data_IF_931749254579
#
_entry.id   IF_931749254579
#
_cell.length_a   1.000
_cell.length_b   1.000
_cell.length_c   1.000
_cell.angle_alpha   90.00
_cell.angle_beta   90.00
_cell.angle_gamma   90.00
#
_symmetry.space_group_name_H-M   'P 1'
#
loop_
_entity.id
_entity.type
_entity.pdbx_description
1 polymer ?
#
# COMPACT_ATOMS: atom_id res chain seq x y z
N UNK A 1 41.07 2.29 34.84
CA UNK A 1 40.30 3.45 34.68
C UNK A 1 39.81 3.59 32.80
N UNK A 2 41.17 3.76 31.96
CA UNK A 2 40.72 3.69 30.52
C UNK A 2 40.47 2.05 30.50
N UNK A 3 41.04 1.04 30.76
CA UNK A 3 41.12 -0.70 30.57
C UNK A 3 39.39 -0.80 30.85
N UNK A 4 38.97 -0.35 31.89
CA UNK A 4 37.71 -0.87 32.72
C UNK A 4 36.32 0.13 31.93
N UNK A 5 37.00 1.17 31.25
CA UNK A 5 35.70 1.96 30.20
C UNK A 5 35.82 1.21 29.07
N UNK A 6 36.95 0.85 28.28
CA UNK A 6 36.59 0.05 27.41
C UNK A 6 35.86 -1.39 27.44
N UNK A 7 36.50 -1.99 28.53
CA UNK A 7 35.64 -3.02 28.49
C UNK A 7 34.01 -2.48 28.66
N UNK A 8 33.45 -2.20 29.38
CA UNK A 8 32.26 -1.47 29.74
C UNK A 8 31.49 -0.77 27.83
N UNK A 9 32.13 -0.34 27.43
CA UNK A 9 31.91 -0.12 25.82
C UNK A 9 31.51 -1.81 25.08
N UNK A 10 32.65 -2.35 25.37
CA UNK A 10 32.22 -3.50 24.45
C UNK A 10 31.12 -4.51 24.91
N UNK A 11 31.06 -4.59 26.36
CA UNK A 11 29.58 -4.98 26.70
C UNK A 11 28.44 -4.54 26.39
N UNK A 12 28.17 -3.18 26.45
CA UNK A 12 27.11 -2.27 26.35
C UNK A 12 26.90 -2.81 24.43
N UNK A 13 28.26 -2.55 23.84
CA UNK A 13 28.43 -2.85 22.38
C UNK A 13 27.78 -4.17 21.96
N UNK A 14 27.89 -5.39 22.78
CA UNK A 14 27.36 -6.79 22.67
C UNK A 14 26.28 -6.79 22.85
N UNK A 15 25.36 -6.07 23.67
CA UNK A 15 24.07 -6.58 24.33
C UNK A 15 23.13 -5.63 23.55
N UNK A 16 23.79 -4.13 22.28
CA UNK A 16 22.95 -3.78 21.72
C UNK A 16 23.47 -4.37 20.12
N UNK A 17 24.47 -4.97 20.11
CA UNK A 17 24.53 -6.13 18.21
C UNK A 17 23.24 -6.81 18.79
N UNK A 18 23.26 -7.30 19.75
CA UNK A 18 22.12 -8.57 19.97
C UNK A 18 20.72 -8.17 19.56
N UNK A 19 20.50 -6.86 20.28
CA UNK A 19 19.28 -6.44 20.13
C UNK A 19 18.76 -5.76 18.95
N UNK A 20 19.98 -5.51 17.81
CA UNK A 20 19.78 -4.85 16.59
C UNK A 20 19.68 -6.37 15.70
N UNK A 21 20.41 -7.80 16.14
CA UNK A 21 19.93 -8.68 15.62
C UNK A 21 18.23 -9.14 15.90
N UNK A 22 18.17 -8.88 16.76
CA UNK A 22 16.59 -9.45 17.03
C UNK A 22 15.63 -8.33 16.29
N UNK A 23 16.19 -7.32 15.99
CA UNK A 23 15.29 -6.12 15.27
C UNK A 23 15.25 -6.73 13.30
N UNK A 24 16.56 -7.16 13.50
CA UNK A 24 16.48 -7.59 12.08
C UNK A 24 15.76 -9.52 11.64
N UNK A 25 15.51 -9.93 12.74
CA UNK A 25 15.51 -11.16 12.41
C UNK A 25 13.69 -10.86 12.70
N UNK A 26 13.11 -10.09 13.60
CA UNK A 26 11.88 -9.72 13.15
C UNK A 26 11.52 -9.00 12.13
N UNK A 27 11.85 -7.99 11.51
CA UNK A 27 11.71 -7.87 9.68
C UNK A 27 11.66 -7.99 8.87
N UNK A 28 13.05 -9.47 9.05
CA UNK A 28 13.65 -10.06 7.69
C UNK A 28 12.50 -11.66 7.84
N UNK A 29 12.42 -11.87 8.68
CA UNK A 29 12.00 -13.67 8.88
C UNK A 29 10.95 -13.77 8.79
N UNK A 30 10.24 -14.32 7.77
CA UNK A 30 8.45 -14.78 7.97
C UNK A 30 8.66 -16.30 7.25
N UNK A 31 8.62 -16.92 8.25
CA UNK A 31 8.14 -18.44 8.42
C UNK A 31 6.76 -19.16 7.84
N UNK A 32 6.21 -19.83 7.39
CA UNK A 32 5.10 -20.31 6.75
C UNK A 32 4.06 -20.36 8.17
N UNK A 33 4.51 -20.61 9.24
CA UNK A 33 4.04 -20.89 10.59
C UNK A 33 4.63 -19.51 11.34
N UNK A 34 3.95 -18.92 11.77
CA UNK A 34 4.38 -17.98 12.45
C UNK A 34 5.04 -18.01 13.59
N UNK A 35 4.21 -19.36 14.68
CA UNK A 35 4.63 -19.58 15.52
C UNK A 35 6.22 -19.76 15.68
N UNK A 36 7.10 -20.41 14.71
CA UNK A 36 8.67 -20.39 14.38
C UNK A 36 9.37 -19.27 14.34
N UNK A 37 8.66 -18.17 13.89
CA UNK A 37 9.27 -16.73 14.25
C UNK A 37 9.13 -16.19 15.75
N UNK A 38 7.70 -16.50 16.16
CA UNK A 38 7.89 -16.40 18.13
C UNK A 38 8.91 -16.93 18.96
N UNK A 39 9.07 -18.03 18.46
CA UNK A 39 9.80 -19.14 19.01
C UNK A 39 11.29 -19.11 19.14
N UNK A 40 11.62 -18.67 17.44
CA UNK A 40 13.14 -17.97 17.69
C UNK A 40 13.33 -16.98 17.99
N UNK A 41 12.27 -15.62 18.28
CA UNK A 41 12.57 -14.20 19.19
C UNK A 41 12.73 -14.71 20.14
N UNK A 42 11.99 -15.47 20.75
CA UNK A 42 12.14 -15.25 22.07
C UNK A 42 13.23 -16.46 22.73
N UNK A 43 13.74 -17.33 22.10
CA UNK A 43 14.99 -17.78 22.57
C UNK A 43 16.21 -16.84 22.08
N UNK A 44 16.43 -15.88 21.32
CA UNK A 44 17.18 -15.02 21.05
C UNK A 44 17.16 -13.76 22.03
N UNK A 45 15.91 -13.51 22.47
CA UNK A 45 15.34 -12.34 23.24
C UNK A 45 15.80 -12.80 24.81
N UNK A 46 15.80 -14.04 24.98
CA UNK A 46 16.32 -14.88 26.60
C UNK A 46 18.04 -14.76 26.65
N UNK A 47 18.73 -15.22 25.52
CA UNK A 47 20.11 -14.75 25.50
C UNK A 47 20.62 -13.17 25.63
N UNK A 48 20.24 -12.30 24.45
CA UNK A 48 20.35 -11.23 25.11
C UNK A 48 19.97 -10.45 26.07
N UNK A 49 19.31 -10.81 26.92
CA UNK A 49 18.27 -10.25 28.12
C UNK A 49 19.04 -11.36 29.14
N UNK A 50 19.88 -12.01 29.36
CA UNK A 50 21.19 -12.95 29.87
C UNK A 50 22.30 -12.45 29.71
N UNK A 51 22.87 -11.65 28.24
CA UNK A 51 23.84 -10.67 28.12
C UNK A 51 23.49 -9.69 28.90
N UNK A 52 22.77 -8.88 29.04
CA UNK A 52 22.50 -7.52 29.41
C UNK A 52 22.52 -7.71 31.00
N UNK A 53 21.67 -8.97 31.45
CA UNK A 53 21.56 -9.25 32.66
C UNK A 53 23.20 -9.38 33.98
N UNK A 54 24.01 -10.11 32.57
CA UNK A 54 25.41 -9.93 33.00
C UNK A 54 26.23 -9.24 33.24
N UNK A 55 25.93 -7.72 32.96
CA UNK A 55 26.40 -6.47 33.75
C UNK A 55 26.54 -6.12 34.92
N UNK A 56 27.86 -6.53 35.22
CA UNK A 56 27.90 -5.75 36.73
C UNK A 56 27.17 -4.39 37.25
N UNK A 57 26.79 -4.44 38.25
CA UNK A 57 26.50 -3.41 38.99
C UNK A 57 26.90 -2.22 39.12
N UNK A 58 28.39 -2.46 39.14
CA UNK A 58 29.38 -1.48 39.61
C UNK A 58 29.54 -0.61 38.29
N UNK A 59 29.01 -1.52 36.83
CA UNK A 59 29.18 -0.48 35.64
C UNK A 59 27.89 0.11 35.32
N UNK A 60 26.96 0.16 36.30
CA UNK A 60 25.63 0.58 35.97
C UNK A 60 24.92 1.87 37.16
N UNK A 61 26.10 2.72 37.47
CA UNK A 61 26.17 3.42 38.59
C UNK A 61 26.19 5.13 38.13
N UNK A 62 26.51 5.38 37.01
CA UNK A 62 25.68 6.52 36.24
C UNK A 62 24.64 6.56 35.03
N UNK A 63 23.62 7.76 35.83
CA UNK A 63 22.46 7.64 35.03
C UNK A 63 22.28 7.14 33.70
N UNK A 64 22.97 7.83 32.71
CA UNK A 64 23.45 8.00 31.28
C UNK A 64 23.59 6.44 31.02
N UNK A 65 24.27 5.36 32.17
CA UNK A 65 24.53 3.96 31.68
C UNK A 65 23.28 3.08 32.10
N UNK A 66 22.43 3.25 33.27
CA UNK A 66 21.69 3.22 33.49
C UNK A 66 20.35 3.26 32.65
N UNK A 67 20.63 4.63 32.01
CA UNK A 67 19.28 4.68 31.14
C UNK A 67 19.72 3.91 29.82
N UNK A 68 20.74 3.64 29.65
CA UNK A 68 21.05 2.71 28.12
C UNK A 68 20.55 1.11 28.86
N UNK A 69 21.22 0.90 29.69
CA UNK A 69 20.71 -0.23 30.51
C UNK A 69 18.96 -0.63 30.46
N UNK A 70 18.01 0.27 30.60
CA UNK A 70 16.79 0.37 30.60
C UNK A 70 16.46 0.48 29.41
N UNK A 71 17.11 1.14 28.57
CA UNK A 71 16.80 1.19 27.02
C UNK A 71 16.98 -0.11 26.27
N UNK A 72 17.53 -0.60 26.57
CA UNK A 72 18.42 -1.83 25.89
C UNK A 72 17.41 -3.09 26.51
N UNK A 73 17.06 -3.39 27.63
CA UNK A 73 16.00 -4.23 27.97
C UNK A 73 14.73 -3.90 27.26
N UNK A 74 14.06 -2.86 27.46
CA UNK A 74 12.97 -2.76 27.40
C UNK A 74 13.11 -2.80 25.46
N UNK A 75 14.03 -2.34 25.02
CA UNK A 75 14.06 -2.89 23.48
C UNK A 75 13.73 -4.14 22.93
N UNK A 76 14.43 -5.02 23.86
CA UNK A 76 14.61 -6.66 23.79
C UNK A 76 12.92 -6.71 24.18
N UNK A 77 12.12 -6.90 25.16
CA UNK A 77 11.27 -6.92 25.49
C UNK A 77 10.17 -6.23 24.69
N UNK A 78 10.23 -5.70 23.77
CA UNK A 78 9.71 -4.92 22.68
C UNK A 78 9.48 -5.39 21.19
N UNK A 79 10.33 -6.68 21.20
CA UNK A 79 10.58 -7.22 19.89
C UNK A 79 9.13 -7.78 19.27
N UNK A 80 8.60 -8.42 20.36
CA UNK A 80 7.22 -8.96 19.67
C UNK A 80 6.08 -8.06 18.95
N UNK A 81 5.31 -8.85 18.82
CA UNK A 81 3.85 -7.91 17.93
C UNK A 81 3.03 -7.44 18.95
N UNK A 82 2.68 -8.22 20.08
CA UNK A 82 2.40 -8.01 21.22
C UNK A 82 2.45 -6.69 22.27
N UNK A 83 1.91 -5.85 22.51
CA UNK A 83 2.35 -5.40 23.98
C UNK A 83 2.64 -5.79 24.90
N UNK A 84 3.62 -5.11 26.08
CA UNK A 84 4.65 -5.98 26.75
C UNK A 84 4.65 -4.79 27.92
N UNK A 85 3.86 -4.29 28.71
CA UNK A 85 3.63 -3.77 30.01
C UNK A 85 5.29 -3.37 30.45
N UNK A 86 5.84 -5.05 30.52
CA UNK A 86 7.47 -4.43 31.19
C UNK A 86 8.10 -3.90 30.05
N UNK A 87 7.87 -3.92 28.72
CA UNK A 87 9.08 -3.21 28.07
C UNK A 87 8.63 -1.57 28.03
N UNK A 88 7.13 -1.22 28.05
CA UNK A 88 6.81 0.37 28.92
C UNK A 88 7.57 0.59 30.15
N UNK A 89 7.11 -0.17 30.77
CA UNK A 89 7.95 0.78 32.12
C UNK A 89 9.19 0.48 32.43
N UNK A 90 10.45 -0.42 31.19
CA UNK A 90 11.79 -0.21 30.99
C UNK A 90 11.88 1.10 30.31
N UNK A 91 11.15 1.24 29.07
CA UNK A 91 11.17 2.17 28.45
C UNK A 91 11.09 3.40 29.06
N UNK A 92 10.15 3.72 29.63
CA UNK A 92 9.53 4.62 30.24
C UNK A 92 10.89 5.08 31.94
N UNK A 93 11.43 4.10 32.03
CA UNK A 93 12.79 4.75 32.79
C UNK A 93 13.50 4.94 32.04
N UNK A 94 13.79 4.59 31.02
CA UNK A 94 15.35 4.93 30.35
C UNK A 94 14.99 6.40 29.61
N UNK A 95 13.68 6.74 29.28
CA UNK A 95 13.60 8.26 29.09
C UNK A 95 13.49 9.14 29.77
N UNK A 96 13.01 9.08 31.64
CA UNK A 96 13.16 9.93 32.60
C UNK A 96 14.77 9.86 32.89
N UNK A 97 15.65 8.76 32.64
CA UNK A 97 17.26 8.77 33.04
C UNK A 97 17.95 9.49 31.39
N UNK A 98 17.66 9.21 30.40
CA UNK A 98 18.14 10.17 29.00
C UNK A 98 17.42 10.69 28.43
N UNK A 99 16.89 11.96 29.13
CA UNK A 99 15.72 12.53 28.14
C UNK A 99 16.25 12.73 26.10
N UNK A 100 17.43 12.77 26.17
CA UNK A 100 18.11 12.58 25.07
C UNK A 100 18.19 11.55 23.98
N UNK A 101 17.70 10.84 24.84
CA UNK A 101 17.95 9.14 23.82
C UNK A 101 16.58 8.82 22.82
N UNK A 102 16.73 9.35 21.77
CA UNK A 102 16.22 9.22 20.47
C UNK A 102 15.11 8.08 20.26
N UNK A 103 16.13 6.95 20.59
CA UNK A 103 15.56 5.90 19.72
C UNK A 103 14.89 4.62 21.39
N UNK A 104 15.30 5.26 22.58
CA UNK A 104 14.38 5.44 23.60
C UNK A 104 12.61 5.82 23.55
N UNK A 105 12.70 7.41 22.87
CA UNK A 105 11.31 7.62 22.57
C UNK A 105 10.72 6.68 21.62
N UNK A 106 11.63 6.44 20.15
CA UNK A 106 10.97 5.87 19.30
C UNK A 106 10.59 4.28 19.68
N UNK A 107 11.42 3.25 20.14
CA UNK A 107 10.71 2.20 21.28
C UNK A 107 9.59 2.76 22.31
N UNK A 108 9.80 3.89 23.30
CA UNK A 108 8.71 3.97 23.80
C UNK A 108 7.10 4.15 23.21
N UNK A 109 7.47 4.85 22.16
CA UNK A 109 6.04 5.26 21.15
C UNK A 109 6.00 4.53 20.37
N UNK A 110 6.64 3.32 19.48
CA UNK A 110 6.13 1.93 19.17
C UNK A 110 5.46 1.16 20.60
N UNK A 111 6.02 0.89 21.59
CA UNK A 111 5.26 0.09 22.36
C UNK A 111 3.64 0.69 23.32
N UNK A 112 4.10 1.67 23.22
CA UNK A 112 2.60 2.58 23.84
C UNK A 112 1.52 2.94 21.74
N UNK A 113 2.51 2.44 20.61
CA UNK A 113 0.97 2.09 19.79
C UNK A 113 0.74 0.84 19.60
N UNK A 114 1.78 -0.38 20.45
CA UNK A 114 1.45 -1.63 20.59
C UNK A 114 0.04 -1.45 21.18
N UNK A 115 0.02 -0.70 22.48
CA UNK A 115 -1.14 -0.86 23.67
C UNK A 115 -2.43 -0.11 23.06
N UNK A 116 -2.49 0.42 21.94
CA UNK A 116 -3.43 0.65 21.17
C UNK A 116 -3.90 2.91 21.69
N UNK A 117 -2.73 3.12 21.76
CA UNK A 117 -2.96 4.84 22.78
C UNK A 117 -2.10 5.07 21.83
N UNK A 118 -2.97 5.63 20.40
CA UNK A 118 -2.09 6.31 19.23
C UNK A 118 -1.89 7.78 19.60
N UNK A 119 -2.54 8.71 20.76
CA UNK A 119 -2.33 9.84 21.28
C UNK A 119 -1.11 9.83 21.87
N UNK A 120 -0.90 9.03 23.10
CA UNK A 120 0.33 8.99 23.80
C UNK A 120 1.61 8.60 22.72
N UNK A 121 1.42 8.06 21.78
CA UNK A 121 2.51 7.27 20.84
C UNK A 121 3.18 8.88 20.33
N UNK A 122 2.31 9.15 19.68
CA UNK A 122 2.53 10.60 18.59
C UNK A 122 2.75 11.85 20.12
N UNK A 123 2.43 11.72 20.93
CA UNK A 123 3.29 13.05 21.85
C UNK A 123 4.73 12.10 21.98
N UNK A 124 5.17 11.14 22.37
CA UNK A 124 6.37 10.12 22.28
C UNK A 124 7.19 10.87 20.77
N UNK A 125 6.99 10.37 19.83
CA UNK A 125 7.77 10.77 18.94
C UNK A 125 7.87 12.48 18.37
N UNK A 126 6.97 13.38 18.88
CA UNK A 126 7.09 14.53 19.25
C UNK A 126 8.06 15.25 19.67
N UNK A 127 7.90 14.52 20.88
CA UNK A 127 8.77 14.53 22.20
C UNK A 127 10.20 14.24 21.52
N UNK A 128 10.60 13.28 20.99
CA UNK A 128 12.26 12.72 20.70
C UNK A 128 12.12 13.42 19.16
N UNK A 129 11.38 14.19 18.25
CA UNK A 129 11.75 15.03 17.17
C UNK A 129 11.98 16.76 18.53
N UNK A 130 11.60 16.83 18.62
CA UNK A 130 12.00 18.01 19.09
C UNK A 130 13.52 18.05 20.09
N UNK A 131 14.12 16.66 20.14
CA UNK A 131 15.52 16.66 20.42
C UNK A 131 16.22 16.94 19.93
N UNK A 132 15.97 16.16 18.36
CA UNK A 132 16.62 16.41 17.12
C UNK A 132 16.08 15.86 16.38
N UNK A 133 16.26 16.47 15.03
CA UNK A 133 15.90 15.70 13.73
C UNK A 133 16.18 13.86 13.01
N UNK A 134 14.95 13.13 13.17
CA UNK A 134 15.28 11.54 12.89
C UNK A 134 14.54 11.28 12.06
N UNK A 135 15.05 10.51 11.11
CA UNK A 135 14.24 9.98 9.69
C UNK A 135 13.42 8.81 10.27
N UNK A 136 14.41 7.84 11.40
CA UNK A 136 13.22 6.42 11.81
C UNK A 136 11.57 7.01 12.42
N UNK A 137 12.13 8.24 12.74
CA UNK A 137 10.67 8.78 13.90
C UNK A 137 10.01 9.53 13.32
N UNK A 138 10.48 10.21 12.46
CA UNK A 138 9.92 10.49 11.10
C UNK A 138 8.65 9.64 10.24
N UNK A 139 9.33 8.28 9.80
CA UNK A 139 8.96 7.19 9.05
C UNK A 139 7.68 7.00 10.34
N UNK A 140 8.10 6.65 11.81
CA UNK A 140 6.71 6.12 12.96
C UNK A 140 5.88 7.09 12.78
N UNK A 141 5.89 8.66 12.94
CA UNK A 141 4.96 9.26 12.58
C UNK A 141 3.86 9.27 11.70
N UNK A 142 4.90 9.26 10.37
CA UNK A 142 3.78 8.92 9.22
C UNK A 142 3.08 7.99 9.25
N UNK A 143 3.80 6.99 9.32
CA UNK A 143 2.64 5.46 9.92
C UNK A 143 2.15 5.81 10.71
N UNK A 144 1.57 6.24 11.99
CA UNK A 144 0.80 6.24 12.89
C UNK A 144 0.06 7.39 12.22
N UNK A 145 0.03 8.22 11.17
CA UNK A 145 -1.07 9.12 11.65
C UNK A 145 -1.82 8.81 10.44
N UNK A 146 -1.02 7.95 9.02
CA UNK A 146 -2.56 6.70 8.30
C UNK A 146 -3.18 6.18 9.16
N UNK A 147 -2.44 5.16 10.94
CA UNK A 147 -3.29 4.27 11.29
C UNK A 147 -4.77 5.72 12.48
N UNK A 148 -4.27 6.76 12.69
CA UNK A 148 -4.80 7.89 13.68
C UNK A 148 -6.20 7.96 12.46
N UNK A 149 -5.87 8.53 10.96
CA UNK A 149 -7.12 8.74 9.87
C UNK A 149 -7.92 7.55 9.76
N UNK A 150 -7.52 6.70 10.04
CA UNK A 150 -8.54 5.62 10.24
C UNK A 150 -9.49 5.84 11.23
N UNK A 151 -11.14 6.35 10.78
CA UNK A 151 -11.80 6.95 11.43
C UNK A 151 -12.05 7.76 12.08
N UNK A 152 -11.30 8.81 11.53
CA UNK A 152 -11.50 10.50 12.03
C UNK A 152 -12.46 10.60 10.68
N UNK A 153 -13.01 12.13 11.21
CA UNK A 153 -13.68 13.02 10.85
C UNK A 153 -12.81 13.68 9.66
N UNK A 154 -11.27 14.12 10.11
CA UNK A 154 -10.34 14.74 8.99
C UNK A 154 -9.07 13.61 8.36
N UNK A 155 -9.97 12.87 7.79
CA UNK A 155 -9.28 11.50 7.32
C UNK A 155 -7.70 12.45 6.56
N UNK A 156 -8.39 13.06 5.42
CA UNK A 156 -7.71 13.83 4.66
C UNK A 156 -6.16 14.73 5.28
N UNK A 157 -6.76 15.72 6.29
CA UNK A 157 -5.94 16.59 6.90
C UNK A 157 -4.34 15.69 7.53
N UNK A 158 -5.59 14.76 8.24
CA UNK A 158 -4.14 14.23 8.90
C UNK A 158 -3.09 13.07 8.03
N UNK A 159 -3.43 12.69 6.88
CA UNK A 159 -2.83 12.01 5.93
C UNK A 159 -1.89 13.06 5.26
N UNK A 160 -2.32 14.06 5.00
CA UNK A 160 -1.70 15.35 4.26
C UNK A 160 -0.09 15.66 5.81
N UNK A 161 -0.36 15.63 6.86
CA UNK A 161 0.52 15.33 7.83
C UNK A 161 1.71 14.00 7.62
N UNK A 162 0.90 13.03 7.15
CA UNK A 162 1.46 11.88 7.00
C UNK A 162 2.83 11.90 5.88
N UNK A 163 1.92 12.38 4.78
CA UNK A 163 3.40 12.97 4.00
C UNK A 163 4.40 14.26 4.18
N UNK A 164 3.77 14.87 4.67
CA UNK A 164 4.73 15.81 5.13
C UNK A 164 5.85 15.01 6.20
N UNK A 165 5.70 14.66 6.79
CA UNK A 165 7.21 13.38 7.60
C UNK A 165 7.60 12.77 7.22
N UNK A 166 6.95 12.13 6.07
CA UNK A 166 7.56 11.29 4.81
C UNK A 166 8.61 11.69 4.06
N UNK A 167 7.95 13.07 3.71
CA UNK A 167 9.45 13.95 2.73
C UNK A 167 10.42 14.53 3.66
N UNK A 168 9.96 14.84 5.04
CA UNK A 168 11.07 15.41 5.77
C UNK A 168 12.05 13.98 5.99
N UNK A 169 11.24 12.73 6.41
CA UNK A 169 12.43 11.77 6.26
C UNK A 169 13.72 11.78 4.83
N UNK A 170 12.97 11.70 4.07
CA UNK A 170 13.77 11.52 2.48
C UNK A 170 14.54 12.88 2.45
N UNK A 171 14.40 14.02 2.98
CA UNK A 171 15.14 14.87 2.87
C UNK A 171 16.48 15.03 4.09
N UNK A 172 16.18 14.10 5.02
CA UNK A 172 17.46 13.78 5.38
C UNK A 172 18.26 12.71 5.24
N UNK A 173 17.76 11.50 4.09
CA UNK A 173 18.58 10.53 3.55
C UNK A 173 17.65 10.24 2.37
N UNK A 174 18.29 10.83 1.38
CA UNK A 174 17.65 10.57 -0.15
C UNK A 174 17.74 9.19 -0.57
N UNK A 175 18.39 8.29 0.70
CA UNK A 175 18.76 6.89 -0.35
C UNK A 175 18.03 5.87 0.44
N UNK A 176 17.17 6.42 1.52
CA UNK A 176 16.65 5.44 2.44
C UNK A 176 15.67 4.75 2.26
N UNK A 177 15.66 3.72 1.88
CA UNK A 177 14.23 2.83 1.04
C UNK A 177 13.05 2.91 1.89
N UNK A 178 13.40 2.97 3.22
CA UNK A 178 12.18 2.66 4.47
C UNK A 178 11.45 4.49 4.07
N UNK A 179 12.02 5.53 3.91
CA UNK A 179 11.57 6.92 3.99
C UNK A 179 10.84 6.84 2.71
N UNK A 180 11.08 6.49 1.46
CA UNK A 180 10.70 6.16 0.27
C UNK A 180 9.29 5.53 0.26
N UNK A 181 9.29 4.33 0.71
CA UNK A 181 8.68 3.36 1.13
C UNK A 181 7.78 3.82 1.97
N UNK A 182 7.63 4.69 3.18
CA UNK A 182 6.60 5.27 3.54
C UNK A 182 5.93 6.63 2.82
N UNK A 183 6.77 7.22 2.08
CA UNK A 183 5.85 8.48 1.03
C UNK A 183 4.95 7.54 0.26
N UNK A 184 5.83 6.31 -0.12
CA UNK A 184 4.60 5.87 -1.22
C UNK A 184 3.60 5.02 -0.53
N UNK A 185 3.30 4.81 0.82
CA UNK A 185 2.10 4.44 1.86
C UNK A 185 0.98 5.35 1.78
N UNK A 186 2.05 6.74 2.56
CA UNK A 186 1.07 8.14 2.85
C UNK A 186 0.38 8.62 1.44
N UNK A 187 1.07 8.55 -0.05
CA UNK A 187 0.44 8.93 -1.16
C UNK A 187 -0.52 7.36 -1.41
N UNK A 188 -0.76 6.29 -1.06
CA UNK A 188 -1.47 5.43 -1.14
C UNK A 188 -2.67 6.13 -0.90
N UNK A 189 -2.54 6.17 0.66
CA UNK A 189 -3.79 6.69 1.82
C UNK A 189 -4.34 7.92 1.16
N UNK A 190 -3.48 8.65 0.89
CA UNK A 190 -4.24 9.95 0.50
C UNK A 190 -5.08 9.29 -0.47
N UNK A 191 -4.62 9.30 -1.87
CA UNK A 191 -5.72 9.19 -2.78
C UNK A 191 -6.56 8.36 -2.69
N UNK A 192 -7.07 7.31 -1.48
CA UNK A 192 -8.23 6.37 -1.02
C UNK A 192 -9.07 7.47 -0.24
N UNK A 193 -8.73 7.98 0.88
CA UNK A 193 -9.14 9.06 1.68
C UNK A 193 -9.89 10.24 0.71
N UNK A 194 -9.30 10.47 -0.19
CA UNK A 194 -9.85 11.64 -1.58
C UNK A 194 -10.52 11.27 -2.39
N UNK A 195 -11.19 10.19 -2.06
CA UNK A 195 -12.05 9.08 -2.80
C UNK A 195 -11.66 8.88 -4.26
N UNK A 196 -9.95 8.03 -3.94
CA UNK A 196 -9.70 7.26 -4.84
C UNK A 196 -10.06 8.04 -6.68
N UNK A 197 -9.70 9.16 -7.07
CA UNK A 197 -9.57 9.70 -8.37
C UNK A 197 -8.51 10.23 -8.52
N UNK A 198 -7.96 11.18 -8.02
CA UNK A 198 -6.64 11.69 -8.19
C UNK A 198 -5.68 11.08 -8.09
N UNK A 199 -5.07 10.65 -10.00
CA UNK A 199 -4.67 9.44 -10.40
C UNK A 199 -2.92 10.09 -10.08
N UNK A 200 -2.66 11.46 -9.94
CA UNK A 200 -1.37 12.07 -9.47
C UNK A 200 -0.82 11.45 -8.31
N UNK A 201 -1.68 11.02 -7.25
CA UNK A 201 -1.09 10.78 -5.70
C UNK A 201 -0.80 9.17 -6.11
N UNK A 202 -1.25 8.17 -7.06
CA UNK A 202 -1.40 7.10 -7.15
C UNK A 202 -0.27 7.40 -7.99
N UNK A 203 0.34 7.90 -8.79
CA UNK A 203 1.60 7.80 -9.70
C UNK A 203 2.76 8.18 -8.78
N UNK A 204 2.50 9.49 -7.52
CA UNK A 204 3.62 9.53 -6.83
C UNK A 204 3.86 7.91 -6.31
N UNK A 205 2.77 7.53 -5.50
CA UNK A 205 2.87 5.85 -4.42
C UNK A 205 4.03 5.37 -5.53
N UNK A 206 3.21 5.02 -6.79
CA UNK A 206 4.31 4.14 -7.59
C UNK A 206 5.70 4.47 -7.34
N UNK A 207 5.70 5.61 -7.58
CA UNK A 207 7.34 6.64 -7.65
C UNK A 207 8.04 6.24 -6.93
N UNK A 208 7.56 6.79 -5.44
CA UNK A 208 8.24 6.37 -4.36
C UNK A 208 8.44 5.13 -3.85
N UNK A 209 7.19 3.91 -4.28
CA UNK A 209 8.29 2.15 -4.14
C UNK A 209 9.27 1.95 -5.21
N UNK A 210 9.36 2.55 -6.54
CA UNK A 210 10.59 2.51 -7.18
C UNK A 210 11.58 3.23 -6.90
N UNK A 211 11.58 4.40 -5.89
CA UNK A 211 12.54 4.58 -5.25
C UNK A 211 13.02 3.99 -4.19
N UNK A 212 11.78 3.60 -3.27
CA UNK A 212 12.27 2.63 -2.08
C UNK A 212 12.91 1.33 -2.34
N UNK A 213 12.51 0.84 -3.63
CA UNK A 213 13.18 -0.76 -4.39
C UNK A 213 14.76 -0.44 -4.68
N UNK A 214 15.60 1.10 -4.84
CA UNK A 214 16.28 0.90 -5.24
C UNK A 214 17.62 0.59 -3.79
N UNK A 215 17.38 0.53 -2.96
CA UNK A 215 18.20 0.11 -1.60
C UNK A 215 17.80 -1.12 -1.61
N UNK A 216 19.30 -1.54 -0.98
CA UNK A 216 19.19 -3.59 -1.31
C UNK A 216 18.65 -3.70 0.19
N UNK A 217 18.40 -2.38 0.96
CA UNK A 217 17.81 -3.43 2.25
C UNK A 217 16.49 -3.59 2.32
N UNK A 218 15.78 -2.88 1.54
CA UNK A 218 14.22 -2.98 1.26
C UNK A 218 13.82 -4.36 0.33
N UNK A 219 14.77 -4.87 -0.24
CA UNK A 219 14.33 -5.75 -1.38
C UNK A 219 13.74 -6.95 -0.32
N UNK A 220 13.99 -6.95 1.07
CA UNK A 220 13.63 -8.23 1.44
C UNK A 220 12.15 -7.91 2.39
N UNK A 221 11.59 -6.54 2.29
CA UNK A 221 10.71 -5.93 2.78
C UNK A 221 9.58 -6.89 2.16
N UNK A 222 8.32 -7.54 2.12
CA UNK A 222 7.27 -7.71 1.78
C UNK A 222 6.62 -7.41 1.24
N UNK A 223 6.16 -6.60 2.51
CA UNK A 223 4.99 -5.44 2.08
C UNK A 223 5.11 -4.30 0.63
N UNK A 224 6.08 -3.77 1.27
CA UNK A 224 6.82 -2.86 -0.11
C UNK A 224 5.96 -3.45 -1.45
N UNK A 225 6.31 -5.12 -1.93
CA UNK A 225 6.03 -5.69 -3.46
C UNK A 225 4.65 -5.63 -3.35
N UNK A 226 3.75 -6.19 -1.52
CA UNK A 226 2.47 -6.09 -1.83
C UNK A 226 1.36 -4.68 -2.10
N UNK A 227 2.37 -3.59 -1.53
CA UNK A 227 1.71 -2.18 -1.78
C UNK A 227 1.98 -1.83 -2.92
N UNK A 228 3.04 -2.18 -3.81
CA UNK A 228 3.23 -1.90 -4.41
C UNK A 228 2.65 -2.44 -5.57
N UNK A 229 2.52 -3.80 -5.90
CA UNK A 229 1.52 -4.54 -7.07
C UNK A 229 -0.04 -4.15 -6.89
N UNK A 230 -0.40 -3.68 -5.22
CA UNK A 230 -1.55 -3.34 -4.84
C UNK A 230 -1.45 -1.77 -5.90
N UNK A 231 -1.02 -1.23 -5.84
CA UNK A 231 -0.69 -0.02 -6.80
C UNK A 231 -0.96 -0.51 -8.28
N UNK A 232 0.26 -1.12 -8.71
CA UNK A 232 -0.21 -1.90 -9.86
C UNK A 232 -1.36 -1.75 -10.79
N UNK A 233 -1.99 -2.83 -9.94
CA UNK A 233 -3.16 -3.69 -10.06
C UNK A 233 -4.42 -2.42 -9.82
N UNK A 234 -4.50 -1.48 -9.46
CA UNK A 234 -5.51 -0.14 -9.05
C UNK A 234 -5.11 0.33 -10.75
N UNK A 235 -3.86 0.79 -11.58
CA UNK A 235 -3.23 1.21 -12.53
C UNK A 235 -3.49 0.33 -13.41
N UNK A 236 -3.91 -0.94 -13.70
CA UNK A 236 -4.15 -1.64 -14.33
C UNK A 236 -2.86 -2.49 -14.92
N UNK A 237 -1.70 -2.13 -14.46
CA UNK A 237 -0.21 -2.86 -14.74
C UNK A 237 -0.46 -4.10 -14.40
N UNK A 238 -1.38 -4.93 -15.09
CA UNK A 238 -1.58 -6.60 -14.70
C UNK A 238 -0.16 -7.39 -14.21
N UNK A 239 1.23 -6.77 -15.96
CA UNK A 239 1.84 -7.80 -15.76
C UNK A 239 3.02 -7.78 -14.18
N UNK A 240 3.20 -6.30 -13.74
CA UNK A 240 3.71 -5.58 -12.89
C UNK A 240 3.13 -5.97 -11.55
N UNK A 241 1.62 -5.87 -11.65
CA UNK A 241 0.92 -6.73 -10.22
C UNK A 241 1.21 -7.91 -9.91
N UNK A 242 1.02 -8.80 -10.95
CA UNK A 242 1.33 -10.01 -10.80
C UNK A 242 2.63 -10.32 -10.48
N UNK A 243 3.56 -9.37 -10.53
CA UNK A 243 4.86 -10.01 -10.93
C UNK A 243 5.68 -9.82 -9.19
N UNK A 244 4.54 -8.58 -8.82
CA UNK A 244 4.88 -7.90 -7.66
C UNK A 244 4.74 -8.58 -6.10
N UNK A 245 3.20 -9.50 -6.69
CA UNK A 245 2.34 -9.86 -5.40
C UNK A 245 3.47 -11.40 -5.32
N UNK A 246 3.82 -11.74 -6.33
CA UNK A 246 4.52 -13.26 -6.46
C UNK A 246 6.01 -13.08 -5.67
N UNK A 247 6.37 -11.40 -5.78
CA UNK A 247 7.75 -11.30 -5.47
C UNK A 247 7.54 -11.03 -3.85
N UNK A 248 6.31 -10.60 -3.36
CA UNK A 248 5.89 -10.38 -2.14
C UNK A 248 5.38 -11.61 -1.30
N UNK A 249 4.44 -13.24 -1.95
CA UNK A 249 4.25 -14.00 -1.88
C UNK A 249 5.93 -15.08 -1.69
N UNK A 250 6.80 -14.97 -2.15
CA UNK A 250 7.92 -15.47 -2.12
C UNK A 250 8.76 -14.48 -0.52
N UNK A 251 8.12 -14.02 0.14
CA UNK A 251 8.89 -13.26 0.84
C UNK A 251 8.39 -13.33 2.20
N UNK A 252 6.79 -13.50 2.27
CA UNK A 252 5.88 -13.55 3.74
C UNK A 252 4.43 -14.32 2.87
N UNK A 253 4.93 -16.19 2.95
CA UNK A 253 3.84 -16.40 2.26
C UNK A 253 2.66 -16.13 3.33
N UNK A 254 2.49 -16.11 4.76
CA UNK A 254 1.41 -15.23 5.51
C UNK A 254 0.92 -13.89 4.86
N UNK A 255 1.58 -13.35 3.59
CA UNK A 255 0.40 -12.38 2.96
C UNK A 255 -0.20 -13.08 1.91
N UNK A 256 -1.72 -12.48 1.67
CA UNK A 256 -2.27 -13.00 1.10
C UNK A 256 -2.28 -12.67 -0.36
N UNK A 257 -0.82 -12.83 -0.65
CA UNK A 257 -0.70 -12.21 -2.20
C UNK A 257 -0.61 -13.16 -3.14
N UNK A 258 -0.61 -15.33 -2.92
CA UNK A 258 -0.75 -15.30 -3.69
C UNK A 258 -2.36 -15.40 -4.11
N UNK A 259 -3.58 -15.44 -2.95
CA UNK A 259 -5.08 -15.30 -3.58
C UNK A 259 -5.29 -13.88 -4.53
N UNK A 260 -4.46 -12.71 -4.19
CA UNK A 260 -4.20 -11.55 -5.03
C UNK A 260 -3.71 -12.09 -6.34
N UNK A 261 -2.88 -12.98 -6.78
CA UNK A 261 -2.30 -13.47 -8.63
C UNK A 261 -3.36 -14.79 -8.20
N UNK A 262 -4.06 -14.75 -8.04
CA UNK A 262 -5.35 -16.30 -8.47
C UNK A 262 -6.21 -15.48 -8.97
N UNK A 263 -6.83 -14.38 -8.27
CA UNK A 263 -7.67 -13.25 -8.63
C UNK A 263 -7.42 -12.84 -9.81
N UNK A 264 -6.29 -12.25 -10.01
CA UNK A 264 -5.99 -11.53 -11.47
C UNK A 264 -5.98 -12.29 -12.94
N UNK A 265 -5.56 -13.50 -12.52
CA UNK A 265 -5.30 -14.67 -13.47
C UNK A 265 -6.60 -15.02 -13.43
N UNK A 266 -7.57 -15.45 -12.89
CA UNK A 266 -8.91 -16.00 -13.08
C UNK A 266 -9.79 -15.29 -13.63
N UNK A 267 -9.92 -13.39 -13.27
CA UNK A 267 -10.06 -12.41 -14.06
C UNK A 267 -9.59 -12.43 -15.45
N UNK A 268 -8.50 -12.19 -15.70
CA UNK A 268 -8.05 -12.00 -17.00
C UNK A 268 -8.17 -13.64 -17.96
N UNK A 269 -8.43 -14.44 -17.29
CA UNK A 269 -8.76 -15.60 -18.18
C UNK A 269 -9.94 -15.44 -18.73
N UNK A 270 -10.88 -15.37 -17.60
CA UNK A 270 -12.47 -15.08 -18.21
C UNK A 270 -12.90 -13.85 -18.87
N UNK A 271 -11.59 -13.11 -18.79
CA UNK A 271 -11.72 -11.77 -20.05
C UNK A 271 -11.43 -12.50 -21.39
N UNK A 272 -10.28 -13.03 -21.32
CA UNK A 272 -10.19 -13.39 -22.73
C UNK A 272 -10.97 -14.58 -23.39
N UNK A 273 -11.57 -15.47 -22.24
CA UNK A 273 -12.33 -16.24 -22.73
C UNK A 273 -13.91 -15.75 -23.51
N UNK A 274 -14.23 -14.30 -22.56
CA UNK A 274 -15.54 -13.70 -23.38
C UNK A 274 -15.44 -13.23 -24.51
N UNK A 275 -13.59 -12.31 -24.61
CA UNK A 275 -13.76 -11.94 -26.23
C UNK A 275 -13.31 -12.80 -27.06
N UNK A 276 -12.62 -14.17 -27.33
CA UNK A 276 -12.61 -15.14 -27.90
C UNK A 276 -13.78 -15.58 -28.17
N UNK A 277 -14.67 -15.67 -27.49
CA UNK A 277 -16.46 -16.37 -27.67
C UNK A 277 -17.12 -15.30 -28.32
N UNK A 278 -16.93 -14.09 -28.67
CA UNK A 278 -17.63 -13.02 -29.46
C UNK A 278 -17.62 -13.07 -30.57
N UNK A 279 -15.96 -13.51 -30.80
CA UNK A 279 -15.35 -13.25 -31.59
C UNK A 279 -15.97 -14.62 -32.69
N UNK A 280 -16.09 -15.19 -32.41
CA UNK A 280 -16.78 -16.52 -32.64
C UNK A 280 -18.18 -16.43 -33.14
N UNK A 281 -18.60 -15.61 -32.07
CA UNK A 281 -20.26 -15.73 -31.98
C UNK A 281 -20.82 -13.91 -33.10
N UNK A 282 -20.13 -13.95 -34.10
CA UNK A 282 -19.94 -12.74 -34.64
C UNK A 282 -20.96 -12.79 -36.62
N UNK A 283 -22.28 -13.59 -35.66
CA UNK A 283 -23.45 -14.13 -36.63
C UNK A 283 -24.53 -13.51 -36.33
N UNK A 284 -24.52 -12.74 -35.38
CA UNK A 284 -26.11 -12.58 -34.88
C UNK A 284 -26.59 -11.20 -33.87
N UNK A 285 -25.74 -9.75 -33.72
CA UNK A 285 -25.73 -8.61 -33.59
C UNK A 285 -25.79 -7.08 -35.02
N UNK A 286 -26.81 -7.66 -35.56
CA UNK A 286 -27.32 -5.75 -35.94
C UNK A 286 -27.87 -5.59 -34.82
N UNK A 287 -26.49 -4.49 -35.17
CA UNK A 287 -26.74 -3.81 -33.36
C UNK A 287 -27.97 -2.44 -34.39
N UNK A 288 -29.02 -3.27 -33.83
CA UNK A 288 -30.36 -2.20 -34.27
C UNK A 288 -29.86 -0.31 -33.86
N UNK A 289 -29.77 -0.08 -34.85
CA UNK A 289 -29.47 1.87 -34.93
C UNK A 289 -30.66 2.38 -33.92
N UNK A 290 -29.65 2.14 -32.80
CA UNK A 290 -30.33 3.05 -31.37
C UNK A 290 -30.42 4.37 -31.92
N UNK A 291 -32.02 4.82 -31.36
CA UNK A 291 -32.04 6.54 -32.22
C UNK A 291 -31.83 7.19 -31.01
N UNK A 292 -30.45 7.18 -29.80
CA UNK A 292 -30.12 7.95 -28.69
C UNK A 292 -29.00 8.78 -29.37
N UNK A 293 -29.35 9.29 -30.47
CA UNK A 293 -28.26 10.09 -31.36
C UNK A 293 -28.49 11.61 -30.82
N UNK A 294 -29.33 12.40 -30.09
CA UNK A 294 -29.77 13.32 -29.85
C UNK A 294 -29.36 14.12 -28.53
N UNK A 295 -28.80 13.97 -27.94
CA UNK A 295 -28.28 14.06 -26.47
C UNK A 295 -27.14 14.60 -25.94
N UNK A 296 -26.00 13.85 -26.90
CA UNK A 296 -24.51 14.61 -27.23
C UNK A 296 -23.96 15.69 -27.04
N UNK A 297 -23.59 15.97 -26.23
CA UNK A 297 -23.02 17.61 -26.45
C UNK A 297 -21.82 17.89 -27.48
N UNK A 298 -22.39 18.53 -28.33
CA UNK A 298 -21.69 18.72 -29.50
C UNK A 298 -20.29 19.46 -29.27
N UNK A 299 -19.57 19.74 -27.96
CA UNK A 299 -18.29 19.69 -27.89
C UNK A 299 -17.85 18.39 -28.07
N UNK A 300 -18.12 16.88 -27.88
CA UNK A 300 -17.76 15.69 -28.71
C UNK A 300 -17.91 15.33 -29.69
N UNK A 301 -16.46 14.86 -30.42
CA UNK A 301 -16.37 14.16 -31.23
C UNK A 301 -16.77 12.13 -30.80
N UNK A 302 -17.81 12.04 -31.75
CA UNK A 302 -18.03 10.69 -31.48
C UNK A 302 -17.12 9.56 -32.32
N UNK A 303 -16.47 8.94 -31.95
CA UNK A 303 -15.69 8.09 -32.62
C UNK A 303 -15.87 6.38 -32.17
N UNK A 304 -14.96 5.79 -32.76
CA UNK A 304 -14.56 4.08 -32.40
C UNK A 304 -13.52 3.83 -32.24
N UNK A 305 -13.66 2.97 -31.36
CA UNK A 305 -12.73 1.94 -30.45
C UNK A 305 -11.16 1.90 -30.80
N UNK A 306 -11.03 1.29 -32.52
CA UNK A 306 -9.82 1.53 -33.27
C UNK A 306 -8.94 2.90 -33.60
N UNK A 307 -9.42 3.99 -33.30
CA UNK A 307 -9.17 5.15 -33.56
C UNK A 307 -8.73 6.20 -32.06
N UNK A 308 -8.74 5.50 -31.30
CA UNK A 308 -8.55 6.25 -29.55
C UNK A 308 -6.60 6.24 -29.82
N UNK A 309 -6.53 6.98 -29.27
CA UNK A 309 -4.75 6.92 -29.00
C UNK A 309 -4.58 6.26 -27.54
N UNK A 310 -3.51 5.59 -26.95
CA UNK A 310 -3.14 5.43 -25.68
C UNK A 310 -3.01 6.11 -24.36
N UNK A 311 -4.14 6.22 -23.67
CA UNK A 311 -4.44 7.32 -22.48
C UNK A 311 -5.41 7.85 -23.32
N UNK A 312 -5.51 8.85 -22.13
CA UNK A 312 -6.79 10.09 -22.12
C UNK A 312 -7.24 10.65 -23.38
N UNK A 313 -8.01 10.33 -23.83
CA UNK A 313 -8.87 11.02 -25.18
C UNK A 313 -9.62 12.18 -24.73
N UNK A 314 -9.27 13.42 -24.72
CA UNK A 314 -9.91 14.72 -24.65
C UNK A 314 -11.27 14.67 -25.58
N UNK A 315 -12.54 15.58 -24.90
CA UNK A 315 -13.18 16.03 -26.07
C UNK A 315 -13.55 14.66 -27.02
N UNK A 316 -13.93 13.62 -26.63
CA UNK A 316 -13.96 12.28 -27.80
C UNK A 316 -15.05 11.57 -26.85
N UNK A 317 -16.08 10.91 -27.43
CA UNK A 317 -17.14 10.31 -27.03
C UNK A 317 -16.76 8.93 -27.68
N UNK A 318 -17.23 7.67 -26.98
CA UNK A 318 -17.11 6.46 -27.95
C UNK A 318 -19.23 6.14 -27.57
N UNK A 319 -19.58 5.41 -28.18
CA UNK A 319 -20.85 4.70 -27.95
C UNK A 319 -20.42 3.11 -28.29
N UNK A 320 -21.32 2.07 -27.09
CA UNK A 320 -21.44 1.10 -27.42
C UNK A 320 -22.03 0.21 -26.24
N UNK A 321 -22.60 -0.93 -26.98
CA UNK A 321 -23.58 -1.80 -26.16
C UNK A 321 -22.90 -2.61 -25.18
N UNK A 322 -23.34 -3.05 -24.09
CA UNK A 322 -22.98 -4.05 -23.09
C UNK A 322 -23.45 -5.07 -23.32
N UNK A 323 -22.38 -6.17 -23.57
CA UNK A 323 -22.87 -7.31 -24.08
C UNK A 323 -23.07 -8.61 -22.43
N UNK A 324 -22.24 -8.03 -21.80
CA UNK A 324 -21.84 -9.05 -20.52
C UNK A 324 -21.29 -7.85 -19.48
N UNK A 325 -21.62 -8.70 -17.91
CA UNK A 325 -21.19 -7.90 -16.70
C UNK A 325 -20.19 -9.66 -15.95
N UNK A 326 -18.85 -8.98 -15.93
CA UNK A 326 -18.18 -10.00 -15.57
C UNK A 326 -17.77 -9.60 -14.19
N UNK A 327 -18.39 -10.20 -13.75
CA UNK A 327 -18.24 -11.01 -12.14
C UNK A 327 -17.06 -11.74 -11.99
N UNK A 328 -16.51 -10.82 -10.52
CA UNK A 328 -15.00 -11.73 -9.88
C UNK A 328 -14.90 -11.53 -8.65
N UNK A 329 -14.01 -11.55 -7.98
CA UNK A 329 -14.09 -11.61 -6.73
C UNK A 329 -13.42 -10.30 -6.35
N UNK A 330 -13.01 -9.45 -6.94
CA UNK A 330 -13.21 -8.10 -6.38
C UNK A 330 -13.80 -7.22 -6.21
N UNK A 331 -13.90 -6.07 -5.18
CA UNK A 331 -15.27 -4.85 -5.22
C UNK A 331 -14.91 -4.21 -6.28
N UNK A 332 -13.82 -3.52 -6.91
CA UNK A 332 -13.29 -2.64 -7.52
C UNK A 332 -11.89 -3.00 -8.44
N UNK A 333 -12.51 -2.29 -9.75
CA UNK A 333 -13.49 -1.84 -10.42
C UNK A 333 -14.09 -2.79 -10.64
N UNK A 334 -15.40 -2.53 -11.67
CA UNK A 334 -16.23 -3.91 -11.98
C UNK A 334 -15.86 -3.60 -13.26
N UNK A 335 -16.40 -4.82 -14.02
CA UNK A 335 -15.65 -5.44 -15.52
C UNK A 335 -16.88 -5.14 -16.59
N UNK A 336 -16.75 -4.64 -17.83
CA UNK A 336 -17.79 -5.20 -18.62
C UNK A 336 -17.24 -5.61 -19.87
N UNK A 337 -18.07 -5.99 -20.92
CA UNK A 337 -17.69 -6.45 -21.98
C UNK A 337 -18.47 -5.34 -23.18
N UNK A 338 -17.84 -4.48 -24.24
CA UNK A 338 -18.81 -4.02 -24.35
C UNK A 338 -18.57 -4.02 -25.80
N UNK A 339 -19.25 -3.69 -26.82
CA UNK A 339 -19.06 -3.78 -28.26
C UNK A 339 -19.65 -2.05 -29.35
N UNK A 340 -18.71 -1.51 -29.75
CA UNK A 340 -18.67 -0.56 -30.46
C UNK A 340 -19.68 -0.50 -31.88
N UNK A 341 -20.20 0.25 -32.50
CA UNK A 341 -20.78 0.28 -33.92
C UNK A 341 -19.86 -0.62 -35.02
N UNK A 342 -18.79 -0.11 -34.62
CA UNK A 342 -17.52 -1.37 -35.92
C UNK A 342 -17.20 -2.50 -35.08
N UNK A 343 -18.53 -2.98 -34.79
CA UNK A 343 -18.10 -4.92 -33.93
C UNK A 343 -16.89 -5.33 -33.64
N UNK A 344 -16.33 -4.36 -33.17
CA UNK A 344 -15.29 -4.48 -31.95
C UNK A 344 -15.32 -4.67 -30.64
N UNK A 345 -15.44 -5.81 -29.78
CA UNK A 345 -15.56 -5.42 -28.29
C UNK A 345 -14.35 -4.98 -27.54
N UNK A 346 -14.64 -4.79 -26.58
CA UNK A 346 -13.53 -4.09 -25.45
C UNK A 346 -13.79 -4.53 -24.29
N UNK A 347 -13.17 -4.35 -23.23
CA UNK A 347 -13.59 -4.06 -21.72
C UNK A 347 -13.28 -2.57 -21.10
N UNK A 348 -14.22 -2.96 -20.58
CA UNK A 348 -14.30 -1.32 -19.91
C UNK A 348 -14.55 -1.83 -18.10
N UNK A 349 -13.59 -1.23 -17.68
CA UNK A 349 -13.18 -0.92 -16.42
C UNK A 349 -13.57 0.26 -15.78
N UNK A 350 -14.81 -0.10 -14.69
CA UNK A 350 -15.52 0.90 -14.38
C UNK A 350 -15.04 1.02 -12.54
N UNK A 351 -14.81 2.06 -12.38
CA UNK A 351 -14.20 2.34 -10.59
C UNK A 351 -15.29 3.45 -10.53
N UNK A 352 -15.58 3.54 -8.91
CA UNK A 352 -16.60 4.49 -8.47
C UNK A 352 -18.31 4.60 -8.35
N UNK A 353 -18.35 3.80 -9.38
CA UNK A 353 -19.89 3.18 -9.74
C UNK A 353 -20.07 2.41 -8.93
N UNK A 354 -21.86 2.15 -8.65
CA UNK A 354 -22.41 0.89 -8.51
C UNK A 354 -22.32 0.15 -9.29
N UNK A 355 -22.64 -1.31 -8.86
CA UNK A 355 -22.98 -2.40 -9.58
C UNK A 355 -24.64 -2.62 -10.43
N UNK A 356 -25.17 -2.25 -10.00
CA UNK A 356 -26.44 -1.50 -10.44
C UNK A 356 -27.02 -0.76 -11.21
N UNK A 357 -25.79 0.22 -11.31
CA UNK A 357 -26.10 1.07 -12.44
C UNK A 357 -26.06 1.46 -13.78
N UNK A 358 -24.71 -0.15 -14.29
CA UNK A 358 -25.10 -0.49 -15.96
C UNK A 358 -25.56 -1.58 -16.14
N UNK A 359 -26.00 -1.82 -16.85
CA UNK A 359 -26.78 -3.45 -16.87
C UNK A 359 -26.27 -4.23 -18.10
N UNK A 360 -26.37 -5.31 -18.81
CA UNK A 360 -26.57 -5.96 -20.05
C UNK A 360 -27.52 -5.07 -20.39
N UNK A 361 -27.27 -4.81 -22.44
CA UNK A 361 -28.01 -4.75 -22.94
C UNK A 361 -27.87 -3.23 -22.88
N UNK A 362 -27.65 -2.45 -22.07
CA UNK A 362 -27.37 -0.87 -21.95
C UNK A 362 -26.48 -0.34 -23.22
N UNK A 363 -26.80 0.38 -23.79
CA UNK A 363 -26.10 1.31 -24.38
C UNK A 363 -25.35 2.32 -23.79
N UNK A 364 -24.20 2.96 -23.77
CA UNK A 364 -23.09 3.55 -22.89
C UNK A 364 -22.29 4.83 -23.68
N UNK A 365 -22.64 5.68 -23.50
CA UNK A 365 -21.95 6.55 -24.38
C UNK A 365 -20.47 7.05 -23.14
N UNK A 366 -19.27 7.15 -23.76
CA UNK A 366 -18.05 7.07 -22.66
C UNK A 366 -17.07 8.33 -22.67
N UNK A 367 -17.58 9.48 -22.42
CA UNK A 367 -16.66 10.55 -22.58
C UNK A 367 -15.62 10.81 -22.30
N UNK A 368 -14.65 11.32 -22.52
CA UNK A 368 -12.96 11.20 -22.41
C UNK A 368 -12.46 10.19 -21.92
N UNK A 369 -12.83 9.24 -22.93
CA UNK A 369 -12.52 7.82 -22.47
C UNK A 369 -10.58 7.48 -22.18
N UNK A 370 -10.59 6.92 -20.82
CA UNK A 370 -8.61 6.55 -20.99
C UNK A 370 -8.62 5.02 -21.69
N UNK A 371 -7.94 4.84 -22.95
CA UNK A 371 -7.57 4.38 -23.60
C UNK A 371 -6.40 2.88 -23.03
N UNK A 372 -6.47 1.97 -23.41
CA UNK A 372 -5.26 1.13 -23.08
C UNK A 372 -5.47 0.15 -23.68
N UNK A 373 -4.28 -0.48 -24.69
CA UNK A 373 -4.42 -1.54 -25.25
C UNK A 373 -3.06 -2.49 -24.60
N UNK A 374 -3.93 -3.58 -23.58
CA UNK A 374 -3.41 -4.74 -22.77
C UNK A 374 -2.74 -5.33 -23.80
N UNK A 375 -1.50 -6.05 -23.62
CA UNK A 375 -0.56 -6.68 -24.11
C UNK A 375 0.72 -7.43 -23.11
N UNK A 376 0.46 -8.71 -22.73
CA UNK A 376 1.82 -8.90 -22.14
C UNK A 376 1.72 -10.68 -22.12
N UNK A 377 2.72 -11.02 -21.83
CA UNK A 377 2.97 -12.68 -21.42
C UNK A 377 3.11 -12.91 -19.82
N UNK A 378 2.16 -13.79 -19.38
CA UNK A 378 1.90 -14.33 -17.94
C UNK A 378 2.32 -15.50 -17.92
N UNK A 379 3.33 -16.56 -17.33
CA UNK A 379 3.54 -17.65 -17.29
C UNK A 379 3.41 -18.98 -18.89
N UNK A 380 3.58 -17.96 -20.11
CA UNK A 380 3.39 -18.76 -21.13
C UNK A 380 1.78 -18.40 -21.62
N UNK A 381 0.79 -17.70 -21.36
CA UNK A 381 -0.32 -17.58 -21.83
C UNK A 381 -0.07 -16.26 -22.06
N UNK A 382 -0.48 -15.68 -23.25
CA UNK A 382 -0.55 -14.05 -23.66
C UNK A 382 -2.40 -13.61 -23.06
N UNK A 383 -2.23 -12.63 -22.94
CA UNK A 383 -3.17 -11.38 -22.79
C UNK A 383 -3.32 -10.55 -23.36
N UNK A 384 -4.34 -9.95 -24.70
CA UNK A 384 -4.49 -8.98 -25.65
C UNK A 384 -5.65 -8.46 -25.47
N UNK A 385 -6.52 -7.37 -25.01
CA UNK A 385 -7.41 -6.80 -25.23
C UNK A 385 -7.31 -5.18 -25.22
N UNK A 386 -8.23 -4.65 -25.83
CA UNK A 386 -8.80 -3.37 -25.98
C UNK A 386 -9.28 -3.04 -24.50
N UNK A 387 -9.02 -2.07 -23.61
CA UNK A 387 -9.67 -1.55 -22.29
C UNK A 387 -10.24 -0.27 -22.54
N UNK A 388 -11.21 0.50 -21.71
CA UNK A 388 -11.02 1.44 -21.42
C UNK A 388 -11.40 1.67 -20.07
N UNK A 389 -10.85 2.82 -19.56
CA UNK A 389 -10.94 2.93 -17.89
C UNK A 389 -12.22 4.60 -17.68
N UNK A 390 -12.65 4.20 -16.89
CA UNK A 390 -13.53 5.36 -16.25
C UNK A 390 -13.64 5.26 -14.81
N UNK A 391 -13.35 6.68 -14.23
CA UNK A 391 -13.51 6.50 -13.06
C UNK A 391 -14.66 7.89 -12.11
N UNK A 392 -15.32 8.19 -12.78
CA UNK A 392 -16.10 9.33 -12.78
C UNK A 392 -17.70 8.79 -13.47
N UNK A 393 -18.74 9.00 -12.69
CA UNK A 393 -20.31 9.10 -13.09
C UNK A 393 -20.19 9.74 -14.47
N UNK A 394 -19.41 11.27 -14.20
CA UNK A 394 -19.40 12.79 -15.69
C UNK A 394 -19.30 11.78 -16.71
N UNK A 395 -18.22 10.73 -17.16
CA UNK A 395 -17.80 10.03 -17.90
C UNK A 395 -18.61 9.03 -18.56
N UNK A 396 -19.78 8.76 -17.63
CA UNK A 396 -20.88 7.69 -18.28
C UNK A 396 -22.56 8.45 -18.82
N UNK A 397 -22.56 8.01 -20.02
CA UNK A 397 -24.53 8.12 -20.10
C UNK A 397 -24.58 6.80 -20.52
N UNK A 398 -25.60 6.46 -19.70
CA UNK A 398 -26.47 4.98 -19.88
C UNK A 398 -27.52 5.43 -20.59
N UNK A 399 -28.04 4.77 -21.55
CA UNK A 399 -28.94 4.80 -22.52
C UNK A 399 -29.58 6.08 -22.66
N UNK A 400 -28.34 7.03 -22.65
CA UNK A 400 -28.27 9.03 -22.70
C UNK A 400 -28.68 9.81 -21.64
N UNK A 401 -28.43 9.05 -20.68
CA UNK A 401 -29.04 9.61 -19.49
C UNK A 401 -27.81 9.89 -18.19
N UNK A 402 -27.22 10.83 -18.11
CA UNK A 402 -26.26 10.77 -16.48
C UNK A 402 -26.58 9.64 -15.82
N UNK A 403 -26.12 9.10 -15.02
CA UNK A 403 -25.98 8.56 -13.44
C UNK A 403 -26.19 9.44 -12.68
N UNK A 404 -26.95 8.76 -12.11
CA UNK A 404 -27.31 9.87 -10.43
C UNK A 404 -26.45 9.81 -9.54
N UNK A 405 -26.13 10.81 -8.61
CA UNK A 405 -25.22 10.89 -7.49
C UNK A 405 -25.00 9.63 -6.32
N UNK A 406 -26.30 9.50 -6.29
CA UNK A 406 -26.40 8.24 -5.25
C UNK A 406 -25.67 6.49 -5.75
N UNK A 407 -25.51 6.74 -7.04
CA UNK A 407 -24.92 5.80 -8.16
C UNK A 407 -23.47 5.95 -7.41
N UNK A 408 -22.69 6.65 -7.37
CA UNK A 408 -20.96 7.21 -7.07
C UNK A 408 -20.77 5.73 -5.62
N UNK A 409 -19.64 5.32 -5.77
CA UNK A 409 -19.32 4.24 -4.63
C UNK A 409 -17.94 4.99 -4.23
N UNK A 410 -17.43 5.00 -3.18
CA UNK A 410 -15.66 5.39 -2.59
C UNK A 410 -15.34 3.99 -2.36
N UNK A 411 -14.65 3.82 -3.17
CA UNK A 411 -13.23 2.59 -2.71
C UNK A 411 -12.52 3.16 -1.55
N UNK A 412 -12.40 2.03 -0.66
CA UNK A 412 -10.87 2.29 0.47
C UNK A 412 -10.59 1.23 0.26
N UNK A 413 -8.97 1.61 0.51
CA UNK A 413 -7.98 0.40 0.20
C UNK A 413 -6.45 1.17 1.45
N UNK A 414 -6.25 0.48 2.50
CA UNK A 414 -5.43 0.73 3.14
C UNK A 414 -3.81 0.04 2.69
N UNK A 415 -3.07 0.67 3.11
CA UNK A 415 -1.46 0.47 2.37
C UNK A 415 -0.92 -0.90 3.94
N UNK A 416 -0.73 -2.03 3.34
CA UNK A 416 -0.48 -2.96 4.23
C UNK A 416 0.48 -2.59 4.97
N UNK A 417 0.46 -3.04 6.22
CA UNK A 417 1.43 -3.20 7.46
C UNK A 417 1.32 -4.22 7.93
N UNK A 418 2.28 -5.45 8.13
CA UNK A 418 2.21 -5.82 9.47
C UNK A 418 3.37 -5.54 10.26
N UNK A 419 2.84 -4.85 11.32
CA UNK A 419 3.43 -4.69 12.32
C UNK A 419 5.01 -5.33 13.49
#
# INVERSE_FOLDING_TARGET
>A
MREQNNEMEELFGEARRAADDLYQLRDTYFPANPVEKISELQRKSDLALSLLDSLPLEQRRLPIQRGTYEFLRGKILDVFPDYRKEAEDHLSKAVKLNPSLADAWLCLGNCIWKKGDLASAKNCFTLALSKGSNKEILCQLSMLERRMAQGSENQAEIVEESIQHAKEAITLDVKDGNSWYNLGNACLTSFFVTGAWDHSKLLQSLKAYQNAEKDERMKSNPDLYFNCATVNKYLENYERALSGFEAAALKDPGLNAVEEVQKIVDLLNKLESLLKGQARAKRHAALASSRAADNLNPSYKRITIDILSEGLNKAVAIVGKVLFFVKHESIAPLYYLVCDSNQICYVLSVYGISNDAIKEGDQLTLLEPYYRHVDFSWKGKCYQFKSIRVDFLEQVLVNGKALASHQAVRTSIYAQHKP
#
